data_IF_184135887473
#
_entry.id   IF_184135887473
#
_cell.length_a   1.000
_cell.length_b   1.000
_cell.length_c   1.000
_cell.angle_alpha   90.00
_cell.angle_beta   90.00
_cell.angle_gamma   90.00
#
_symmetry.space_group_name_H-M   'P 1'
#
loop_
_entity.id
_entity.type
_entity.pdbx_description
1 polymer ?
#
# COMPACT_ATOMS: atom_id res chain seq x y z
N UNK A 1 10.24 -16.53 37.56
CA UNK A 1 9.63 -15.36 36.82
C UNK A 1 10.39 -14.27 37.63
N UNK A 2 11.23 -13.01 36.46
CA UNK A 2 11.66 -11.73 36.58
C UNK A 2 10.79 -10.99 36.30
N UNK A 3 10.27 -10.26 37.41
CA UNK A 3 9.60 -9.01 37.22
C UNK A 3 10.35 -7.99 36.54
N UNK A 4 10.29 -7.62 35.28
CA UNK A 4 11.00 -6.91 34.67
C UNK A 4 10.09 -5.26 33.92
N UNK A 5 9.38 -4.74 34.55
CA UNK A 5 8.49 -3.58 34.07
C UNK A 5 8.81 -2.81 35.32
N UNK A 6 9.47 -2.04 35.61
CA UNK A 6 9.73 -0.47 36.06
C UNK A 6 9.20 0.14 35.11
N UNK A 7 7.86 0.79 35.92
CA UNK A 7 7.35 1.97 34.38
C UNK A 7 8.23 3.34 35.44
N UNK A 8 8.84 3.48 33.88
CA UNK A 8 9.94 4.38 34.15
C UNK A 8 9.05 5.56 33.19
N UNK A 9 8.62 6.72 33.99
CA UNK A 9 7.80 7.95 33.82
C UNK A 9 8.72 8.75 32.95
N UNK A 10 9.36 8.27 32.47
CA UNK A 10 10.74 9.38 31.43
C UNK A 10 10.58 8.48 29.98
N UNK A 11 9.71 7.57 29.77
CA UNK A 11 9.24 7.02 28.48
C UNK A 11 8.81 7.63 27.88
N UNK A 12 8.82 8.47 26.19
CA UNK A 12 8.44 8.82 25.28
C UNK A 12 7.37 7.54 24.94
N UNK A 13 6.44 7.69 24.93
CA UNK A 13 5.16 6.60 24.73
C UNK A 13 4.46 6.91 23.04
N UNK A 14 4.65 6.00 22.57
CA UNK A 14 4.07 6.03 21.12
C UNK A 14 2.82 5.10 20.51
N UNK A 15 1.71 5.52 19.53
CA UNK A 15 0.99 4.77 19.23
C UNK A 15 1.10 4.46 17.84
N UNK A 16 0.64 3.87 17.09
CA UNK A 16 0.32 3.41 15.75
C UNK A 16 -1.22 3.41 15.63
N UNK A 17 -1.99 3.95 14.64
CA UNK A 17 -3.66 3.73 14.43
C UNK A 17 -3.82 3.17 12.69
N UNK A 18 -4.45 2.03 12.75
CA UNK A 18 -4.26 1.59 11.14
C UNK A 18 -5.84 1.62 10.69
N UNK A 19 -5.91 1.61 9.80
CA UNK A 19 -7.48 1.15 9.13
C UNK A 19 -7.47 0.21 8.31
N UNK A 20 -8.17 -0.99 8.15
CA UNK A 20 -7.95 -1.90 7.10
C UNK A 20 -9.53 -2.66 7.00
N UNK A 21 -9.27 -3.67 6.05
CA UNK A 21 -10.25 -3.79 5.32
C UNK A 21 -10.01 -5.00 4.49
N UNK A 22 -10.08 -6.47 4.79
CA UNK A 22 -9.61 -7.82 4.50
C UNK A 22 -8.20 -8.07 4.06
N UNK A 23 -7.72 -7.38 5.37
CA UNK A 23 -6.03 -7.39 5.79
C UNK A 23 -5.23 -8.84 6.58
N UNK A 24 -6.55 -9.19 6.93
CA UNK A 24 -6.08 -10.47 7.32
C UNK A 24 -5.01 -11.73 7.69
N UNK A 25 -4.58 -11.67 6.30
CA UNK A 25 -3.16 -12.43 6.04
C UNK A 25 -1.61 -11.65 6.15
N UNK A 26 -1.63 -10.27 6.51
CA UNK A 26 -0.55 -9.79 6.77
C UNK A 26 -0.72 -8.94 8.51
N UNK A 27 -1.67 -8.71 8.97
CA UNK A 27 -1.90 -8.50 10.43
C UNK A 27 -0.85 -9.17 11.05
N UNK A 28 -0.35 -10.10 11.53
CA UNK A 28 0.88 -10.70 11.98
C UNK A 28 2.03 -10.42 11.84
N UNK A 29 2.27 -10.37 10.87
CA UNK A 29 3.89 -9.73 10.36
C UNK A 29 3.98 -8.44 10.55
N UNK A 30 2.81 -7.55 10.39
CA UNK A 30 2.65 -6.12 10.26
C UNK A 30 2.77 -5.59 12.05
N UNK A 31 1.50 -6.39 12.96
CA UNK A 31 2.15 -5.90 13.98
C UNK A 31 3.23 -6.06 14.98
N UNK A 32 3.66 -7.68 14.85
CA UNK A 32 5.23 -8.15 15.10
C UNK A 32 6.15 -6.73 14.76
N UNK A 33 6.37 -6.38 13.54
CA UNK A 33 7.30 -5.45 12.77
C UNK A 33 7.23 -4.31 14.44
N UNK A 34 6.37 -3.61 14.14
CA UNK A 34 5.78 -2.34 14.63
C UNK A 34 6.20 -2.40 15.98
N UNK A 35 5.64 -3.04 16.84
CA UNK A 35 6.07 -3.64 18.46
C UNK A 35 7.45 -4.22 18.45
N UNK A 36 8.40 -4.86 17.38
CA UNK A 36 9.15 -5.36 17.67
C UNK A 36 10.36 -3.93 17.82
N UNK A 37 9.93 -2.96 16.34
CA UNK A 37 10.41 -1.63 16.78
C UNK A 37 9.90 -0.92 17.57
N UNK A 38 9.67 -1.02 18.80
CA UNK A 38 9.39 -0.30 20.09
C UNK A 38 8.08 0.70 20.12
N UNK A 39 7.11 0.57 19.23
CA UNK A 39 5.67 1.52 18.93
C UNK A 39 4.89 0.65 21.15
N UNK A 40 4.65 1.14 21.38
CA UNK A 40 4.23 0.99 22.55
C UNK A 40 2.40 0.60 22.44
N UNK A 41 2.05 0.70 21.47
CA UNK A 41 0.58 0.70 20.84
C UNK A 41 0.44 0.73 19.59
N UNK A 42 -0.95 -0.15 19.54
CA UNK A 42 -1.59 0.00 18.18
C UNK A 42 -2.88 -0.53 17.89
N UNK A 43 -3.57 1.08 17.38
CA UNK A 43 -4.89 0.60 17.38
C UNK A 43 -5.37 0.17 15.83
N UNK A 44 -6.01 -0.78 15.19
CA UNK A 44 -6.72 -1.19 14.19
C UNK A 44 -8.56 -1.34 14.26
N UNK A 45 -8.84 -0.02 13.15
CA UNK A 45 -10.05 0.01 12.89
C UNK A 45 -10.58 -0.78 11.34
N UNK A 46 -11.06 -1.80 11.76
CA UNK A 46 -11.83 -2.79 10.16
C UNK A 46 -12.99 -2.13 10.33
N UNK A 47 -13.03 -2.09 8.49
CA UNK A 47 -14.21 -1.98 8.39
C UNK A 47 -14.28 -3.11 7.60
N UNK A 48 -15.96 -3.60 7.06
CA UNK A 48 -16.68 -3.60 6.06
C UNK A 48 -15.56 -5.08 5.93
N UNK A 49 -15.36 -5.53 6.70
CA UNK A 49 -14.32 -6.54 6.87
C UNK A 49 -15.07 -7.88 6.64
N UNK A 50 -14.60 -8.95 5.72
CA UNK A 50 -15.10 -10.20 5.77
C UNK A 50 -14.08 -11.34 5.43
N UNK A 51 -12.83 -11.14 5.59
CA UNK A 51 -12.15 -12.40 5.97
C UNK A 51 -12.31 -12.76 7.57
N UNK A 52 -11.40 -13.76 8.18
CA UNK A 52 -11.31 -13.59 9.60
C UNK A 52 -10.39 -12.73 10.31
N UNK A 53 -9.80 -11.68 9.88
CA UNK A 53 -9.02 -10.55 10.22
C UNK A 53 -9.91 -10.51 12.03
N UNK A 54 -10.74 -10.06 12.25
CA UNK A 54 -11.45 -9.91 13.93
C UNK A 54 -10.55 -11.10 14.46
N UNK A 55 -10.62 -12.32 13.97
CA UNK A 55 -10.26 -13.64 14.89
C UNK A 55 -8.64 -13.56 15.26
N UNK A 56 -7.87 -13.36 14.27
CA UNK A 56 -6.52 -12.67 14.49
C UNK A 56 -5.97 -11.91 14.90
N UNK A 57 -6.85 -11.12 15.16
CA UNK A 57 -6.79 -9.60 16.26
C UNK A 57 -7.04 -9.94 17.44
N UNK A 58 -8.53 -10.65 17.46
CA UNK A 58 -8.46 -10.97 19.08
C UNK A 58 -7.38 -12.02 19.53
N UNK A 59 -6.57 -12.92 19.26
CA UNK A 59 -5.99 -13.84 19.25
C UNK A 59 -4.44 -13.15 19.68
N UNK A 60 -4.07 -11.84 18.61
CA UNK A 60 -2.83 -11.42 18.96
C UNK A 60 -3.23 -10.71 20.37
N UNK A 61 -4.62 -10.10 20.45
CA UNK A 61 -5.00 -8.75 21.35
C UNK A 61 -4.90 -9.47 22.66
N UNK A 62 -4.97 -11.08 23.09
CA UNK A 62 -5.13 -11.59 23.99
C UNK A 62 -3.69 -12.01 24.43
N UNK A 63 -3.12 -12.04 23.87
CA UNK A 63 -0.98 -11.92 23.88
C UNK A 63 -0.59 -10.94 24.12
N UNK A 64 -1.12 -9.97 23.48
CA UNK A 64 -0.26 -8.65 23.19
C UNK A 64 -1.25 -7.79 23.99
N UNK A 65 -1.75 -7.43 24.72
CA UNK A 65 -2.92 -6.17 25.16
C UNK A 65 -2.91 -4.97 24.79
N UNK A 66 -1.17 -4.24 24.63
CA UNK A 66 -1.47 -3.24 24.01
C UNK A 66 -1.64 -3.15 22.11
N UNK A 67 -2.37 -4.07 22.08
CA UNK A 67 -2.34 -4.24 20.56
C UNK A 67 -4.07 -4.45 20.42
N UNK A 68 -4.93 -2.95 20.07
CA UNK A 68 -6.56 -3.16 20.27
C UNK A 68 -7.16 -2.93 19.06
N UNK A 69 -8.48 -3.74 18.82
CA UNK A 69 -8.68 -3.70 17.16
C UNK A 69 -10.15 -2.91 17.58
N UNK A 70 -10.94 -2.25 16.68
CA UNK A 70 -12.47 -1.71 16.95
C UNK A 70 -13.06 -1.90 15.40
N UNK A 71 -14.32 -1.89 15.76
CA UNK A 71 -15.08 -1.90 14.47
C UNK A 71 -15.51 -0.70 14.15
N UNK A 72 -15.29 -0.33 12.71
CA UNK A 72 -15.30 1.17 12.15
C UNK A 72 -16.49 1.19 11.40
N UNK A 73 -17.70 0.04 11.04
CA UNK A 73 -19.12 -0.23 10.44
C UNK A 73 -19.80 0.43 10.69
N UNK A 74 -20.04 1.47 11.77
CA UNK A 74 -21.23 2.45 12.08
C UNK A 74 -21.03 3.63 11.29
N UNK A 75 -19.60 4.03 10.52
CA UNK A 75 -19.45 4.67 9.64
C UNK A 75 -21.16 4.54 8.29
N UNK A 76 -21.31 3.29 8.19
CA UNK A 76 -22.49 3.55 6.79
C UNK A 76 -23.51 3.43 7.71
N UNK A 77 -23.97 4.20 9.07
CA UNK A 77 -25.25 4.68 9.18
C UNK A 77 -25.08 6.22 9.02
N UNK A 78 -23.86 6.86 7.91
CA UNK A 78 -24.21 8.19 7.92
C UNK A 78 -24.55 8.55 6.29
N UNK A 79 -24.54 9.36 5.64
CA UNK A 79 -24.61 9.91 4.41
C UNK A 79 -23.13 8.58 3.20
N UNK A 80 -23.32 8.45 2.35
CA UNK A 80 -22.32 8.13 1.63
C UNK A 80 -21.49 8.81 1.46
N UNK A 81 -21.96 10.09 1.22
CA UNK A 81 -20.37 11.38 1.76
C UNK A 81 -19.18 11.03 2.64
N UNK A 82 -20.06 10.71 3.77
CA UNK A 82 -19.31 10.51 5.02
C UNK A 82 -18.85 9.38 5.10
N UNK A 83 -19.57 8.15 4.48
CA UNK A 83 -18.93 6.81 4.71
C UNK A 83 -17.76 6.80 3.81
N UNK A 84 -17.76 7.14 2.72
CA UNK A 84 -16.66 7.54 1.82
C UNK A 84 -15.59 8.09 1.93
N UNK A 85 -15.49 8.71 3.15
CA UNK A 85 -14.17 9.83 4.09
C UNK A 85 -14.03 8.94 5.14
N UNK A 86 -14.16 7.50 5.67
CA UNK A 86 -13.93 6.47 6.81
C UNK A 86 -12.72 6.83 7.68
N UNK A 87 -11.71 6.57 6.47
CA UNK A 87 -9.97 6.60 6.96
C UNK A 87 -9.62 8.28 7.82
N UNK A 88 -10.39 9.24 6.76
CA UNK A 88 -9.83 11.10 7.53
C UNK A 88 -10.41 10.72 9.21
N UNK A 89 -12.10 10.51 8.83
CA UNK A 89 -12.98 10.29 9.96
C UNK A 89 -12.48 9.30 11.38
N UNK A 90 -11.72 8.55 11.08
CA UNK A 90 -11.21 7.02 11.98
C UNK A 90 -10.15 7.80 12.54
N UNK A 91 -9.26 8.09 12.08
CA UNK A 91 -7.96 9.50 12.83
C UNK A 91 -8.32 10.42 13.09
N UNK A 92 -9.01 11.12 12.83
CA UNK A 92 -9.71 12.14 13.40
C UNK A 92 -10.01 11.85 15.18
N UNK A 93 -11.10 10.77 14.97
CA UNK A 93 -11.46 10.26 16.06
C UNK A 93 -10.43 9.47 17.04
N UNK A 94 -9.51 9.13 16.56
CA UNK A 94 -8.26 8.04 16.95
C UNK A 94 -7.38 9.71 18.18
N UNK A 95 -7.18 10.58 17.13
CA UNK A 95 -6.33 11.29 17.54
C UNK A 95 -7.71 12.39 18.40
N UNK A 96 -8.32 12.67 18.38
CA UNK A 96 -9.38 13.15 19.49
C UNK A 96 -9.31 12.61 20.75
N UNK A 97 -9.59 10.90 20.76
CA UNK A 97 -9.37 10.15 21.31
C UNK A 97 -8.30 10.22 22.59
N UNK A 98 -6.78 10.26 22.06
CA UNK A 98 -5.46 10.43 22.19
C UNK A 98 -5.32 11.78 23.25
N UNK A 99 -5.97 12.69 22.47
CA UNK A 99 -6.17 14.11 23.32
C UNK A 99 -6.29 14.08 24.62
N UNK A 100 -7.69 13.43 24.58
CA UNK A 100 -8.45 13.23 25.84
C UNK A 100 -8.06 12.53 27.15
N UNK A 101 -7.12 11.23 26.67
CA UNK A 101 -6.88 10.37 27.17
C UNK A 101 -5.29 10.87 27.97
N UNK A 102 -4.48 10.91 26.93
CA UNK A 102 -3.34 11.70 27.22
C UNK A 102 -2.11 10.20 27.32
N UNK A 103 -2.82 9.18 26.87
CA UNK A 103 -2.02 8.27 27.13
C UNK A 103 -0.65 8.06 26.66
N UNK A 104 -0.25 8.82 25.59
CA UNK A 104 0.30 8.54 24.58
C UNK A 104 1.38 9.73 23.68
N UNK A 105 2.19 10.51 23.97
CA UNK A 105 3.36 11.50 23.56
C UNK A 105 2.88 12.06 21.85
N UNK A 106 3.27 10.92 21.28
CA UNK A 106 2.85 10.76 19.35
C UNK A 106 2.09 9.79 19.03
N UNK A 107 1.74 10.14 17.84
CA UNK A 107 0.71 9.34 16.83
C UNK A 107 1.34 9.06 15.60
N UNK A 108 1.40 7.67 15.21
CA UNK A 108 1.79 8.09 13.37
C UNK A 108 0.66 6.82 13.32
N UNK A 109 0.12 7.60 11.63
CA UNK A 109 -0.94 6.68 11.16
C UNK A 109 -0.40 5.94 10.28
N UNK A 110 -0.79 4.62 9.40
CA UNK A 110 0.35 3.28 8.66
C UNK A 110 -0.67 2.71 8.48
N UNK A 111 -0.96 2.24 7.11
CA UNK A 111 -1.59 1.55 6.39
C UNK A 111 -0.95 0.15 6.19
N UNK A 112 -1.92 -1.05 6.26
CA UNK A 112 -1.20 -2.37 6.94
C UNK A 112 -0.16 -3.25 5.85
N UNK A 113 -0.06 -2.39 4.27
CA UNK A 113 1.15 -2.62 3.92
C UNK A 113 2.06 -1.60 3.95
N UNK A 114 2.26 -0.79 4.65
CA UNK A 114 3.67 0.33 5.11
C UNK A 114 4.33 0.04 6.71
N UNK A 115 5.39 -0.59 6.55
CA UNK A 115 6.33 -0.42 7.26
C UNK A 115 7.56 0.52 7.52
N UNK A 116 7.20 1.24 8.96
CA UNK A 116 8.38 2.01 9.46
C UNK A 116 9.41 1.42 9.75
N UNK A 117 10.50 1.46 8.70
CA UNK A 117 11.84 0.28 8.68
C UNK A 117 13.21 1.40 8.45
N UNK A 118 14.22 0.90 10.07
CA UNK A 118 15.03 1.40 9.78
C UNK A 118 15.92 0.41 9.07
N UNK A 119 16.90 0.73 9.25
CA UNK A 119 18.24 0.05 8.13
C UNK A 119 18.65 -1.27 9.47
N UNK A 120 19.20 -0.85 10.15
CA UNK A 120 19.76 -1.64 11.37
C UNK A 120 18.73 -2.62 11.97
N UNK A 121 17.30 -2.40 11.83
CA UNK A 121 16.33 -2.86 12.43
C UNK A 121 16.16 -3.11 14.41
N UNK A 122 16.95 -2.55 14.67
CA UNK A 122 17.34 -2.24 15.67
C UNK A 122 17.36 -0.95 16.65
N UNK A 123 17.15 0.10 16.05
CA UNK A 123 16.77 1.63 16.20
C UNK A 123 15.19 1.58 16.43
N UNK A 124 14.80 1.99 17.35
CA UNK A 124 13.41 1.93 17.98
C UNK A 124 12.84 3.45 17.71
N UNK A 125 11.89 3.74 17.28
CA UNK A 125 10.86 5.13 17.58
C UNK A 125 11.10 6.11 18.33
N UNK A 126 11.08 5.29 19.81
CA UNK A 126 11.32 6.55 20.81
C UNK A 126 12.76 6.92 21.02
N UNK A 127 13.78 6.36 20.20
CA UNK A 127 15.25 6.35 20.55
C UNK A 127 15.14 8.05 19.54
N UNK A 128 14.60 8.00 18.06
CA UNK A 128 14.82 8.81 16.87
C UNK A 128 14.04 9.76 17.66
N UNK A 129 13.25 9.55 18.16
CA UNK A 129 12.39 11.29 18.66
C UNK A 129 12.92 11.76 20.02
N UNK A 130 13.82 10.89 20.94
CA UNK A 130 15.01 11.66 21.55
C UNK A 130 15.38 12.24 21.35
N UNK A 131 16.20 11.58 20.17
CA UNK A 131 17.72 11.86 19.55
C UNK A 131 17.47 13.27 18.90
N UNK A 132 16.19 13.33 18.10
CA UNK A 132 15.97 14.84 17.71
C UNK A 132 15.29 16.08 18.45
N UNK A 133 15.07 15.71 19.78
CA UNK A 133 15.30 16.84 21.05
C UNK A 133 13.34 16.99 21.00
N UNK A 134 12.79 15.80 21.13
CA UNK A 134 11.35 15.77 20.74
C UNK A 134 10.79 16.34 19.58
N UNK A 135 10.53 17.08 18.46
CA UNK A 135 9.91 17.40 17.73
C UNK A 135 8.80 17.54 17.56
N UNK A 136 8.15 18.06 16.76
CA UNK A 136 6.55 18.23 16.65
C UNK A 136 5.95 17.35 15.57
N UNK A 137 7.21 17.16 14.71
CA UNK A 137 6.96 15.67 13.71
C UNK A 137 8.20 15.30 13.45
N UNK A 138 8.13 14.14 13.09
CA UNK A 138 9.54 13.55 11.91
C UNK A 138 8.60 12.43 11.17
N UNK A 139 8.84 13.28 9.67
CA UNK A 139 8.37 12.35 7.93
C UNK A 139 9.91 11.34 7.94
N UNK A 140 9.03 10.20 7.25
CA UNK A 140 9.83 9.11 6.86
C UNK A 140 9.46 9.02 5.05
N UNK A 141 10.41 9.65 4.04
CA UNK A 141 10.04 9.13 3.05
C UNK A 141 10.02 7.20 2.51
N UNK A 142 9.01 7.00 1.68
CA UNK A 142 8.69 5.96 1.29
C UNK A 142 9.42 5.68 0.36
N UNK A 143 9.85 3.90 0.03
CA UNK A 143 10.04 3.55 -0.77
C UNK A 143 8.66 1.99 -1.66
N UNK A 144 8.53 2.55 -2.66
CA UNK A 144 7.56 1.03 -3.09
C UNK A 144 8.02 0.30 -3.13
N UNK A 145 8.61 -1.12 -2.74
CA UNK A 145 8.77 -2.04 -2.50
C UNK A 145 8.30 -2.83 -4.34
N UNK A 146 9.13 -2.90 -4.74
CA UNK A 146 8.58 -4.10 -6.34
C UNK A 146 8.39 -5.26 -5.58
N UNK A 147 6.76 -6.07 -6.03
CA UNK A 147 6.75 -7.30 -5.62
C UNK A 147 7.48 -8.42 -5.93
N UNK A 148 7.23 -9.26 -5.59
CA UNK A 148 7.95 -10.78 -5.49
C UNK A 148 7.03 -12.05 -6.40
N UNK A 149 7.58 -12.86 -6.95
CA UNK A 149 6.47 -13.78 -7.49
C UNK A 149 5.56 -14.63 -6.35
N UNK A 150 6.73 -15.06 -5.60
CA UNK A 150 6.18 -16.02 -4.10
C UNK A 150 4.99 -14.95 -3.73
N UNK A 151 4.06 -15.43 -3.16
CA UNK A 151 2.94 -14.66 -2.46
C UNK A 151 2.92 -14.98 -0.69
N UNK A 152 2.70 -14.18 -0.34
CA UNK A 152 2.39 -13.85 1.27
C UNK A 152 3.66 -13.96 1.65
N UNK A 153 4.96 -13.00 0.76
CA UNK A 153 6.65 -13.54 1.04
C UNK A 153 6.82 -12.23 2.14
N UNK A 154 7.76 -13.54 3.14
CA UNK A 154 7.89 -12.43 4.08
C UNK A 154 8.87 -10.65 4.05
N UNK A 155 9.34 -9.58 4.72
CA UNK A 155 10.07 -8.61 4.54
C UNK A 155 11.24 -9.01 4.36
N UNK A 156 12.34 -9.00 2.86
CA UNK A 156 13.54 -9.70 2.27
C UNK A 156 14.49 -8.97 3.10
N UNK A 157 15.80 -9.08 3.16
CA UNK A 157 16.67 -8.35 3.76
C UNK A 157 17.24 -7.39 2.96
N UNK A 158 17.05 -7.42 1.62
CA UNK A 158 16.90 -6.47 0.48
C UNK A 158 15.89 -6.23 -0.38
N UNK A 159 15.56 -4.98 0.04
CA UNK A 159 14.22 -4.37 -0.79
C UNK A 159 14.31 -3.80 -1.87
N UNK A 160 13.98 -4.10 -2.46
CA UNK A 160 14.22 -3.08 -4.49
C UNK A 160 12.69 -2.73 -4.48
N UNK A 161 13.01 -1.55 -4.69
CA UNK A 161 12.42 -0.80 -4.93
C UNK A 161 12.25 0.93 -5.60
N UNK A 162 10.93 1.61 -5.68
CA UNK A 162 11.47 2.80 -5.84
C UNK A 162 11.23 3.95 -4.71
N UNK A 163 12.31 5.03 -4.61
CA UNK A 163 11.54 6.18 -3.57
C UNK A 163 10.71 6.68 -4.77
N UNK A 164 9.49 7.11 -3.97
CA UNK A 164 8.64 7.92 -3.74
C UNK A 164 8.62 9.29 -3.01
N UNK A 165 8.13 10.09 -3.74
CA UNK A 165 8.40 11.59 -2.52
C UNK A 165 7.22 11.26 -1.82
N UNK A 166 6.40 10.77 -1.43
CA UNK A 166 5.61 10.73 0.03
C UNK A 166 5.70 10.51 1.33
N UNK A 167 5.33 10.95 2.02
CA UNK A 167 6.13 10.39 3.67
C UNK A 167 4.86 10.05 4.13
N UNK A 168 5.18 9.34 5.54
CA UNK A 168 4.68 9.09 6.26
C UNK A 168 5.14 9.76 7.75
N UNK A 169 4.32 9.91 8.78
CA UNK A 169 4.68 11.32 9.68
C UNK A 169 4.18 10.90 11.08
N UNK A 170 5.41 10.58 11.86
CA UNK A 170 4.76 10.37 13.44
C UNK A 170 4.67 12.09 14.14
N UNK A 171 3.68 12.17 14.88
CA UNK A 171 3.37 14.16 15.19
C UNK A 171 3.08 13.54 16.84
N UNK A 172 3.44 15.13 17.51
CA UNK A 172 2.91 14.77 18.95
C UNK A 172 1.20 15.54 18.86
N UNK A 173 1.09 14.52 19.98
CA UNK A 173 -0.54 14.49 20.72
C UNK A 173 -0.92 15.88 21.06
N UNK A 174 -0.09 16.42 21.89
CA UNK A 174 -0.70 17.52 22.46
C UNK A 174 -0.84 18.56 21.47
N UNK A 175 0.00 18.54 20.29
CA UNK A 175 0.39 20.13 18.88
C UNK A 175 -1.25 20.04 18.37
N UNK A 176 -0.97 21.21 18.15
CA UNK A 176 -2.91 21.97 17.41
C UNK A 176 -2.47 21.51 16.01
N UNK A 177 -3.02 20.17 15.66
CA UNK A 177 -3.63 19.75 14.34
C UNK A 177 -4.84 20.64 14.17
N UNK A 178 -4.03 21.15 12.95
CA UNK A 178 -5.42 21.94 11.98
C UNK A 178 -6.49 21.21 11.17
N UNK A 179 -5.70 20.05 10.37
CA UNK A 179 -6.40 19.06 9.69
C UNK A 179 -5.72 17.69 9.78
N UNK A 180 -6.21 17.00 9.96
CA UNK A 180 -5.61 15.29 9.83
C UNK A 180 -5.88 14.95 8.15
N UNK A 181 -4.79 14.20 8.23
CA UNK A 181 -4.60 13.95 6.98
C UNK A 181 -3.56 12.91 7.21
N UNK A 182 -3.47 11.52 6.10
CA UNK A 182 -2.90 10.27 6.09
C UNK A 182 -1.43 10.54 6.32
N UNK A 183 -1.34 10.94 5.42
CA UNK A 183 0.25 10.94 5.33
C UNK A 183 1.49 11.97 6.14
N UNK A 184 0.84 13.11 6.17
CA UNK A 184 1.58 14.16 7.18
C UNK A 184 0.44 15.22 7.42
N UNK A 185 0.34 15.45 8.64
CA UNK A 185 -1.54 16.09 9.23
C UNK A 185 -0.85 17.74 9.24
N UNK A 186 -1.60 18.79 9.26
CA UNK A 186 -1.03 20.15 9.21
C UNK A 186 -1.39 20.42 10.38
N UNK A 187 -0.43 21.07 10.96
CA UNK A 187 0.27 20.99 12.43
C UNK A 187 0.33 23.22 12.74
N UNK A 188 0.17 23.60 13.38
CA UNK A 188 0.20 24.80 13.50
C UNK A 188 1.80 25.55 13.95
N UNK A 189 2.11 26.05 13.38
CA UNK A 189 3.85 26.46 13.56
C UNK A 189 4.86 25.65 13.93
N UNK A 190 4.39 23.85 13.09
CA UNK A 190 5.37 22.92 14.00
C UNK A 190 6.71 23.30 13.40
N UNK A 191 7.56 22.50 13.91
CA UNK A 191 9.07 22.20 13.86
C UNK A 191 9.17 20.71 13.08
N UNK A 192 8.91 20.60 12.02
CA UNK A 192 8.65 19.41 10.93
C UNK A 192 10.21 18.88 10.40
N UNK A 193 10.65 17.80 10.57
CA UNK A 193 11.90 17.52 10.83
C UNK A 193 12.07 15.74 10.13
N UNK A 194 12.90 15.60 9.42
CA UNK A 194 12.99 14.52 7.97
C UNK A 194 13.79 13.19 9.61
N UNK A 195 14.11 11.88 9.33
CA UNK A 195 14.76 11.21 10.65
C UNK A 195 15.89 11.06 10.66
N UNK A 196 16.93 12.17 9.75
CA UNK A 196 17.86 12.79 10.50
C UNK A 196 18.20 14.09 10.87
N UNK A 197 17.17 14.39 11.11
CA UNK A 197 17.30 15.94 11.58
C UNK A 197 17.19 16.94 10.60
N UNK A 198 17.30 17.02 9.84
CA UNK A 198 17.17 18.17 8.67
C UNK A 198 15.07 18.89 8.23
N UNK A 199 15.32 19.73 7.96
CA UNK A 199 13.74 20.13 8.25
C UNK A 199 13.22 19.73 7.02
N UNK A 200 11.97 19.31 7.19
CA UNK A 200 11.32 18.74 6.16
C UNK A 200 10.53 20.18 5.41
N UNK A 201 10.72 19.87 4.29
CA UNK A 201 10.57 20.68 2.94
C UNK A 201 9.22 20.26 1.81
N UNK A 202 8.26 20.96 1.80
CA UNK A 202 7.02 19.73 0.71
C UNK A 202 7.95 20.57 -0.73
N UNK A 203 7.57 19.65 -1.72
CA UNK A 203 7.29 19.64 -3.27
C UNK A 203 6.53 21.19 -3.31
N UNK A 204 6.63 21.89 -4.17
CA UNK A 204 6.11 23.89 -4.65
C UNK A 204 4.35 22.81 -4.91
N UNK A 205 3.71 23.77 -3.81
CA UNK A 205 1.63 23.17 -3.87
C UNK A 205 1.36 21.76 -3.56
N UNK A 206 2.50 20.93 -2.94
CA UNK A 206 2.08 19.56 -2.67
C UNK A 206 2.71 19.22 -1.25
N UNK A 207 1.92 19.52 0.24
CA UNK A 207 2.24 19.29 1.10
C UNK A 207 2.70 18.46 1.55
N UNK A 208 2.41 16.81 1.08
CA UNK A 208 2.60 15.57 2.11
C UNK A 208 3.60 15.06 0.75
N UNK A 209 3.94 15.82 -0.34
CA UNK A 209 5.32 15.60 -1.02
C UNK A 209 6.99 16.00 -0.41
N UNK A 210 7.47 15.14 -0.13
CA UNK A 210 8.88 15.79 0.27
C UNK A 210 9.50 16.56 -1.03
N UNK A 211 10.26 17.45 -0.88
CA UNK A 211 10.90 18.49 -1.91
C UNK A 211 11.86 17.36 -2.62
N UNK A 212 12.15 17.14 -3.87
CA UNK A 212 13.35 16.40 -4.53
C UNK A 212 14.65 16.80 -3.98
N UNK A 213 15.07 17.61 -3.75
CA UNK A 213 16.43 18.41 -3.44
C UNK A 213 16.51 17.63 -2.25
N UNK A 214 15.35 16.82 -1.36
CA UNK A 214 15.93 16.04 0.07
C UNK A 214 15.64 15.02 -0.09
N UNK A 215 15.25 14.22 -1.06
CA UNK A 215 14.84 12.78 -1.34
C UNK A 215 16.27 11.79 -1.52
N UNK A 216 16.45 11.55 -0.69
CA UNK A 216 18.08 10.14 -0.99
C UNK A 216 17.51 9.31 0.70
N UNK A 217 17.97 8.09 -0.01
CA UNK A 217 18.09 7.01 0.46
C UNK A 217 18.91 7.72 2.36
N UNK A 218 17.73 7.50 3.05
CA UNK A 218 17.92 7.92 4.57
C UNK A 218 17.90 6.05 5.20
N UNK A 219 18.24 6.65 6.84
CA UNK A 219 18.68 4.70 7.60
C UNK A 219 17.23 4.52 8.00
N UNK A 220 16.20 5.67 7.83
CA UNK A 220 14.93 4.78 8.22
C UNK A 220 13.95 5.60 6.87
N UNK A 221 13.36 4.70 6.35
CA UNK A 221 12.05 5.07 5.50
C UNK A 221 11.50 4.38 5.69
N UNK A 222 9.83 4.25 5.41
CA UNK A 222 8.40 3.49 5.16
C UNK A 222 8.62 2.98 3.73
N UNK A 223 8.67 1.45 4.07
CA UNK A 223 8.36 0.62 2.93
C UNK A 223 6.66 0.08 2.32
N UNK A 224 6.68 0.65 1.60
CA UNK A 224 5.29 0.21 1.07
C UNK A 224 5.42 -0.50 0.14
N UNK A 225 4.84 -1.83 0.80
CA UNK A 225 4.39 -3.42 -0.07
C UNK A 225 2.91 -3.54 -0.50
N UNK A 226 2.76 -2.28 -1.64
CA UNK A 226 1.38 -2.43 -2.10
C UNK A 226 1.34 -3.20 -3.48
N UNK A 227 2.68 -3.26 -3.92
CA UNK A 227 2.67 -4.94 -4.95
C UNK A 227 2.25 -6.50 -4.64
N UNK A 228 3.22 -6.85 -3.87
CA UNK A 228 3.21 -8.28 -2.88
C UNK A 228 3.63 -9.11 -4.37
N UNK A 229 2.56 -10.06 -4.39
CA UNK A 229 2.27 -10.80 -5.40
C UNK A 229 1.74 -10.59 -6.76
N UNK A 230 1.83 -11.03 -7.62
CA UNK A 230 0.91 -10.84 -8.89
C UNK A 230 -0.53 -11.13 -8.56
N UNK A 231 -0.77 -12.50 -7.55
CA UNK A 231 -1.72 -13.00 -6.93
C UNK A 231 -2.05 -11.98 -5.83
N UNK A 232 -1.60 -11.75 -4.96
CA UNK A 232 -2.40 -10.58 -3.80
C UNK A 232 -2.36 -9.17 -5.06
N UNK A 233 -1.62 -8.64 -5.88
CA UNK A 233 -1.79 -7.57 -6.42
C UNK A 233 -3.30 -7.82 -7.24
N UNK A 234 -3.64 -8.56 -8.00
CA UNK A 234 -4.60 -8.92 -8.77
C UNK A 234 -5.93 -9.46 -7.58
N UNK A 235 -5.75 -10.17 -6.52
CA UNK A 235 -6.73 -9.79 -5.54
C UNK A 235 -6.76 -8.72 -4.90
N UNK A 236 -6.36 -7.73 -4.74
CA UNK A 236 -6.76 -6.18 -4.51
C UNK A 236 -7.45 -5.43 -5.26
N UNK A 237 -6.89 -5.42 -6.27
CA UNK A 237 -7.93 -4.92 -7.52
C UNK A 237 -8.98 -5.25 -7.16
N UNK A 238 -9.76 -6.31 -7.12
CA UNK A 238 -10.95 -6.25 -6.97
C UNK A 238 -12.40 -6.02 -5.66
N UNK A 239 -11.30 -5.20 -4.84
CA UNK A 239 -11.88 -4.83 -3.45
C UNK A 239 -13.02 -3.09 -4.03
N UNK A 240 -12.34 -2.95 -5.60
CA UNK A 240 -12.94 -1.69 -5.43
C UNK A 240 -12.49 -0.43 -5.14
N UNK A 241 -13.43 0.67 -4.87
CA UNK A 241 -13.36 2.07 -4.03
C UNK A 241 -13.76 2.07 -2.96
N UNK A 242 -13.73 2.30 -1.99
CA UNK A 242 -14.45 2.79 -1.12
C UNK A 242 -15.52 4.46 -1.15
N UNK A 243 -14.73 5.06 -2.06
CA UNK A 243 -14.80 6.38 -2.64
C UNK A 243 -15.71 6.33 -3.88
N UNK A 244 -15.86 5.12 -4.51
CA UNK A 244 -16.55 5.22 -5.47
C UNK A 244 -17.11 3.94 -6.20
N UNK A 245 -18.35 3.41 -6.08
CA UNK A 245 -19.04 2.26 -6.23
C UNK A 245 -18.86 1.97 -7.82
N UNK A 246 -18.41 2.84 -8.32
CA UNK A 246 -18.87 2.94 -10.13
C UNK A 246 -18.12 1.78 -10.82
N UNK A 247 -16.94 1.45 -10.04
CA UNK A 247 -15.75 0.66 -10.78
C UNK A 247 -15.50 -0.50 -10.15
N UNK A 248 -16.09 -1.18 -10.56
CA UNK A 248 -15.70 -2.89 -9.53
C UNK A 248 -14.24 -3.32 -9.24
N UNK A 249 -13.20 -2.65 -10.44
CA UNK A 249 -11.89 -2.83 -9.92
C UNK A 249 -10.96 -1.62 -9.64
N UNK A 250 -10.24 -1.38 -8.63
CA UNK A 250 -8.93 -0.37 -8.69
C UNK A 250 -8.57 0.32 -9.38
N UNK A 251 -9.19 1.28 -10.39
CA UNK A 251 -8.63 1.75 -11.75
C UNK A 251 -7.83 3.00 -11.04
N UNK A 252 -6.92 2.69 -10.04
CA UNK A 252 -6.02 3.90 -9.92
C UNK A 252 -4.52 2.94 -9.79
N UNK A 253 -4.40 2.34 -10.60
CA UNK A 253 -3.18 1.77 -10.94
C UNK A 253 -2.38 1.66 -12.48
N UNK A 254 -1.56 0.86 -12.72
CA UNK A 254 -0.53 1.27 -13.91
C UNK A 254 -0.42 0.09 -14.23
N UNK A 255 -0.59 -1.28 -13.68
CA UNK A 255 -0.31 -2.67 -13.51
C UNK A 255 0.82 -3.11 -12.53
N UNK A 256 1.00 -4.16 -12.32
CA UNK A 256 1.78 -4.61 -11.29
C UNK A 256 3.65 -4.34 -11.38
N UNK A 257 4.34 -3.85 -10.38
CA UNK A 257 5.53 -3.26 -10.08
C UNK A 257 6.22 -2.06 -11.26
N UNK A 258 4.75 -1.43 -11.45
CA UNK A 258 4.58 -0.10 -12.39
C UNK A 258 4.21 1.01 -11.24
N UNK A 259 5.26 1.78 -11.06
CA UNK A 259 4.98 2.94 -9.75
C UNK A 259 6.11 4.31 -10.23
N UNK A 260 5.85 5.46 -10.49
CA UNK A 260 6.97 6.51 -10.42
C UNK A 260 8.21 6.30 -9.26
N UNK A 261 9.06 6.71 -9.67
CA UNK A 261 10.09 7.31 -8.61
C UNK A 261 11.66 6.85 -9.20
N UNK A 262 13.13 6.67 -8.48
CA UNK A 262 13.67 6.61 -8.56
C UNK A 262 14.19 4.60 -8.34
N UNK A 263 14.56 4.37 -8.70
CA UNK A 263 15.22 2.77 -8.59
C UNK A 263 16.38 2.99 -7.29
N UNK A 264 15.49 2.16 -6.44
CA UNK A 264 16.86 1.97 -5.31
C UNK A 264 16.63 0.75 -4.39
N UNK A 265 17.73 0.31 -3.87
CA UNK A 265 17.89 -1.06 -3.04
C UNK A 265 17.77 -0.47 -1.40
N UNK A 266 16.68 -1.32 -0.32
CA UNK A 266 17.29 -0.68 0.91
C UNK A 266 17.70 -2.41 1.99
N UNK A 267 18.64 -1.81 1.64
CA UNK A 267 19.31 -3.49 2.38
C UNK A 267 19.19 -3.15 4.12
N UNK A 268 18.98 -4.21 4.59
CA UNK A 268 18.93 -4.21 6.25
C UNK A 268 20.20 -5.28 6.65
N UNK A 269 20.98 -4.71 7.64
CA UNK A 269 21.69 -5.51 8.74
C UNK A 269 20.85 -7.25 8.65
N UNK A 270 21.87 -7.52 8.45
CA UNK A 270 21.71 -9.06 7.82
C UNK A 270 21.60 -10.27 9.06
N UNK A 271 22.52 -9.90 10.04
CA UNK A 271 22.50 -10.09 11.61
C UNK A 271 20.69 -10.07 12.33
N UNK A 272 21.12 -8.46 12.02
CA UNK A 272 20.06 -8.21 12.64
C UNK A 272 18.47 -8.66 12.46
N UNK A 273 18.54 -8.85 10.92
CA UNK A 273 17.19 -9.32 10.24
C UNK A 273 17.15 -10.87 10.87
N UNK A 274 17.81 -11.68 10.89
CA UNK A 274 17.90 -13.06 11.41
C UNK A 274 17.15 -13.23 12.76
N UNK A 275 17.79 -12.18 13.24
CA UNK A 275 17.13 -12.22 14.96
C UNK A 275 15.75 -11.59 14.38
N UNK A 276 15.32 -11.22 13.70
CA UNK A 276 14.43 -10.55 13.52
C UNK A 276 13.33 -11.31 12.86
N UNK A 277 14.08 -12.12 11.97
CA UNK A 277 12.66 -13.29 11.32
C UNK A 277 13.04 -14.28 12.64
N UNK A 278 13.57 -14.65 13.44
CA UNK A 278 13.65 -15.82 14.29
C UNK A 278 12.18 -15.13 15.40
N UNK A 279 12.52 -13.93 15.69
CA UNK A 279 11.52 -12.97 16.81
C UNK A 279 10.10 -13.06 15.98
N UNK A 280 10.07 -12.93 14.93
CA UNK A 280 8.48 -13.30 13.80
C UNK A 280 8.06 -15.21 14.46
N UNK A 281 8.79 -15.70 14.21
CA UNK A 281 8.06 -16.98 14.61
C UNK A 281 7.80 -17.16 15.55
N UNK A 282 8.71 -16.73 16.51
CA UNK A 282 8.51 -17.02 18.26
C UNK A 282 7.03 -15.99 18.26
N UNK A 283 6.99 -14.88 17.78
CA UNK A 283 5.17 -14.07 18.20
C UNK A 283 4.49 -15.18 17.19
N UNK A 284 4.22 -15.67 16.10
CA UNK A 284 3.39 -16.93 15.23
C UNK A 284 3.34 -17.84 16.82
N UNK A 285 3.87 -18.36 17.15
CA UNK A 285 3.79 -19.84 18.25
C UNK A 285 3.30 -19.32 19.12
N UNK A 286 3.27 -18.01 19.78
CA UNK A 286 2.74 -17.93 21.09
C UNK A 286 1.50 -17.24 21.18
N UNK A 287 1.03 -16.99 19.58
CA UNK A 287 -0.26 -16.12 19.39
C UNK A 287 -0.97 -17.39 18.90
N UNK A 288 -0.13 -18.33 18.13
CA UNK A 288 -0.74 -20.11 17.80
C UNK A 288 -2.01 -19.63 16.70
N UNK A 289 -0.97 -18.66 15.43
CA UNK A 289 -1.83 -18.16 14.43
C UNK A 289 -1.62 -19.03 13.03
N UNK A 290 -1.15 -20.11 13.51
CA UNK A 290 -0.76 -20.68 12.17
C UNK A 290 -2.20 -21.20 11.21
N UNK A 291 -3.34 -21.71 11.75
CA UNK A 291 -4.32 -21.69 11.02
C UNK A 291 -5.07 -20.72 10.46
N UNK A 292 -5.48 -19.61 11.59
CA UNK A 292 -5.99 -18.35 10.94
C UNK A 292 -5.64 -17.72 9.92
N UNK A 293 -3.53 -17.85 9.94
CA UNK A 293 -3.60 -17.49 8.72
C UNK A 293 -3.66 -18.25 7.75
N UNK A 294 -3.22 -19.16 7.50
CA UNK A 294 -4.04 -20.56 6.21
C UNK A 294 -5.57 -19.95 6.23
N UNK A 295 -6.02 -19.65 6.47
CA UNK A 295 -7.37 -19.74 6.32
C UNK A 295 -7.20 -18.01 5.79
N UNK A 296 -6.74 -17.01 6.37
CA UNK A 296 -6.68 -15.73 5.56
C UNK A 296 -6.06 -15.62 4.08
N UNK A 297 -5.09 -16.54 4.26
CA UNK A 297 -4.06 -16.90 2.96
C UNK A 297 -5.43 -17.28 1.47
N UNK A 298 -5.75 -18.56 1.99
CA UNK A 298 -6.91 -19.17 1.32
C UNK A 298 -8.17 -18.19 0.80
N UNK A 299 -8.39 -17.16 1.85
CA UNK A 299 -8.88 -15.96 1.43
C UNK A 299 -8.71 -15.29 0.17
N UNK A 300 -7.35 -14.50 0.49
CA UNK A 300 -6.69 -13.92 -0.65
C UNK A 300 -6.57 -14.49 -2.15
N UNK A 301 -6.72 -15.72 -2.12
CA UNK A 301 -6.33 -16.69 -3.26
C UNK A 301 -7.95 -16.76 -3.78
N UNK A 302 -8.83 -17.02 -3.14
CA UNK A 302 -9.87 -16.98 -3.20
C UNK A 302 -10.59 -15.74 -4.29
N UNK A 303 -10.51 -14.68 -3.48
CA UNK A 303 -11.00 -13.00 -4.39
C UNK A 303 -10.02 -13.00 -5.52
N UNK A 304 -8.48 -13.65 -5.53
CA UNK A 304 -7.61 -13.35 -6.54
C UNK A 304 -9.27 -14.55 -7.87
N UNK A 305 -9.04 -15.81 -7.68
CA UNK A 305 -10.31 -16.84 -8.33
C UNK A 305 -11.22 -15.94 -8.92
N UNK A 306 -12.23 -14.87 -8.39
CA UNK A 306 -13.12 -14.14 -8.37
C UNK A 306 -12.77 -13.27 -9.41
N UNK A 307 -11.45 -12.35 -9.12
CA UNK A 307 -10.82 -11.36 -9.83
C UNK A 307 -10.51 -11.63 -11.23
N UNK A 308 -10.09 -13.46 -11.56
CA UNK A 308 -9.88 -13.19 -12.72
C UNK A 308 -11.46 -13.71 -13.25
N UNK A 309 -12.36 -14.33 -12.85
CA UNK A 309 -13.67 -14.41 -13.39
C UNK A 309 -14.41 -13.17 -13.71
N UNK A 310 -14.82 -12.22 -12.64
CA UNK A 310 -14.68 -11.03 -13.26
C UNK A 310 -14.29 -10.44 -14.09
N UNK A 311 -13.22 -10.62 -14.68
CA UNK A 311 -12.84 -10.25 -16.37
C UNK A 311 -13.29 -10.12 -16.96
N UNK A 312 -14.35 -11.28 -17.51
CA UNK A 312 -15.26 -11.16 -18.22
C UNK A 312 -16.67 -10.38 -18.27
N UNK A 313 -16.75 -10.18 -16.84
CA UNK A 313 -18.30 -8.94 -16.69
C UNK A 313 -17.52 -7.69 -16.55
N UNK A 314 -16.48 -7.06 -16.77
CA UNK A 314 -16.02 -5.84 -16.53
C UNK A 314 -16.64 -5.15 -17.94
N UNK A 315 -17.29 -3.72 -17.65
CA UNK A 315 -17.75 -3.23 -18.80
C UNK A 315 -17.06 -2.24 -20.09
N UNK A 316 -16.90 -2.77 -21.29
CA UNK A 316 -16.62 -1.66 -22.20
C UNK A 316 -15.97 -0.87 -22.22
N UNK A 317 -16.60 -0.10 -21.09
CA UNK A 317 -16.41 1.40 -20.73
C UNK A 317 -15.26 1.94 -19.83
N UNK A 318 -14.85 1.12 -18.85
CA UNK A 318 -13.67 0.83 -18.07
C UNK A 318 -12.84 -0.53 -19.08
N UNK A 319 -12.29 -0.56 -20.26
CA UNK A 319 -11.47 -1.62 -20.62
C UNK A 319 -10.37 -1.23 -20.90
N UNK A 320 -10.28 0.36 -21.11
CA UNK A 320 -8.54 0.74 -21.22
C UNK A 320 -8.20 0.85 -19.67
N UNK A 321 -8.89 1.49 -18.63
CA UNK A 321 -8.33 1.29 -17.37
C UNK A 321 -8.27 -0.04 -16.33
N UNK A 322 -9.07 -0.67 -16.88
CA UNK A 322 -8.95 -2.48 -16.50
C UNK A 322 -7.75 -3.49 -17.38
N UNK A 323 -7.67 -2.97 -18.28
CA UNK A 323 -6.43 -3.42 -18.83
C UNK A 323 -4.96 -2.36 -18.52
N UNK A 324 -5.08 -1.36 -18.52
CA UNK A 324 -4.06 -0.37 -17.56
C UNK A 324 -3.56 -0.89 -16.21
N UNK A 325 -4.60 -1.53 -15.24
CA UNK A 325 -4.20 -2.03 -13.77
C UNK A 325 -3.85 -3.76 -13.85
N UNK A 326 -4.26 -4.30 -14.96
CA UNK A 326 -3.93 -5.45 -14.69
C UNK A 326 -3.03 -5.83 -15.79
N UNK A 327 -2.02 -5.26 -16.54
CA UNK A 327 -0.70 -5.47 -17.49
C UNK A 327 0.43 -5.54 -16.03
N UNK A 328 1.07 -6.51 -16.37
CA UNK A 328 2.34 -6.68 -16.37
C UNK A 328 2.33 -7.74 -15.22
N UNK A 329 1.21 -9.04 -14.81
CA UNK A 329 0.73 -9.58 -14.10
C UNK A 329 1.19 -11.31 -14.23
N UNK A 330 0.46 -11.93 -15.11
CA UNK A 330 0.69 -12.74 -14.87
C UNK A 330 -0.78 -13.36 -16.53
N UNK A 331 0.39 -14.82 -16.67
CA UNK A 331 -0.64 -15.90 -17.71
C UNK A 331 -1.67 -15.93 -17.75
N UNK A 332 -2.31 -16.27 -16.76
CA UNK A 332 -4.10 -16.49 -16.46
C UNK A 332 -4.91 -15.10 -16.80
N UNK A 333 -4.29 -13.77 -16.21
CA UNK A 333 -5.48 -12.68 -16.52
C UNK A 333 -4.38 -12.38 -18.08
N UNK A 334 -3.69 -12.41 -18.47
CA UNK A 334 -3.65 -12.08 -20.10
C UNK A 334 -4.44 -12.76 -21.11
N UNK A 335 -4.75 -14.29 -20.73
CA UNK A 335 -5.60 -15.13 -21.38
C UNK A 335 -6.78 -14.39 -21.31
N UNK A 336 -7.24 -14.01 -20.22
CA UNK A 336 -8.95 -13.47 -19.71
C UNK A 336 -9.04 -12.13 -20.73
N UNK A 337 -8.16 -11.17 -20.44
CA UNK A 337 -8.04 -10.14 -21.34
C UNK A 337 -8.50 -9.88 -22.66
N UNK A 338 -7.43 -10.94 -22.98
CA UNK A 338 -7.71 -11.53 -24.74
C UNK A 338 -8.64 -11.65 -25.02
N UNK A 339 -9.15 -12.87 -24.50
CA UNK A 339 -10.76 -13.16 -24.59
C UNK A 339 -11.78 -12.35 -24.25
N UNK A 340 -11.79 -10.72 -23.51
CA UNK A 340 -12.64 -10.50 -23.00
C UNK A 340 -12.23 -9.02 -23.80
N UNK A 341 -11.21 -8.48 -24.49
CA UNK A 341 -11.26 -7.51 -25.26
C UNK A 341 -9.87 -7.52 -26.26
N UNK A 342 -9.72 -8.62 -26.80
CA UNK A 342 -9.09 -9.07 -28.19
C UNK A 342 -10.07 -9.73 -29.14
N UNK A 343 -11.01 -9.88 -28.85
CA UNK A 343 -11.59 -10.26 -29.73
C UNK A 343 -12.17 -8.66 -31.09
N UNK A 344 -12.47 -9.42 -32.27
CA UNK A 344 -12.83 -8.03 -33.64
C UNK A 344 -14.06 -7.46 -33.28
N UNK A 345 -14.93 -7.72 -32.86
CA UNK A 345 -16.21 -7.31 -32.28
C UNK A 345 -16.49 -6.36 -31.32
N UNK A 346 -15.29 -6.38 -30.86
CA UNK A 346 -14.84 -5.31 -29.35
C UNK A 346 -14.11 -4.23 -30.33
N UNK A 347 -12.90 -5.09 -30.80
CA UNK A 347 -11.54 -4.08 -31.06
C UNK A 347 -12.48 -2.87 -32.30
N UNK A 348 -13.37 -3.49 -33.10
CA UNK A 348 -14.42 -2.87 -34.21
C UNK A 348 -15.27 -1.47 -34.15
N UNK A 349 -15.58 -1.98 -32.59
CA UNK A 349 -16.65 -1.26 -32.27
C UNK A 349 -15.74 0.36 -31.53
N UNK A 350 -14.43 0.47 -31.01
CA UNK A 350 -13.76 1.46 -30.75
C UNK A 350 -13.85 2.66 -32.18
N UNK A 351 -14.62 3.52 -31.68
CA UNK A 351 -14.27 4.97 -33.02
C UNK A 351 -13.26 5.66 -32.65
N UNK A 352 -13.00 5.84 -31.62
CA UNK A 352 -11.29 6.67 -31.23
C UNK A 352 -9.93 6.45 -31.17
N UNK A 353 -9.19 6.44 -32.11
CA UNK A 353 -8.07 6.18 -32.57
C UNK A 353 -7.10 6.27 -31.33
N UNK A 354 -6.88 7.58 -30.47
CA UNK A 354 -6.32 8.21 -29.01
C UNK A 354 -6.64 6.30 -28.36
N UNK A 355 -7.77 5.92 -28.04
CA UNK A 355 -7.96 5.20 -27.00
C UNK A 355 -7.26 3.48 -27.79
N UNK A 356 -7.41 3.70 -29.18
CA UNK A 356 -7.08 2.27 -30.01
C UNK A 356 -5.43 2.13 -29.54
N UNK A 357 -5.28 3.03 -30.11
CA UNK A 357 -3.32 3.43 -29.51
C UNK A 357 -3.52 3.05 -27.97
N UNK A 358 -3.74 3.53 -27.55
CA UNK A 358 -3.37 2.68 -25.86
C UNK A 358 -3.73 1.65 -25.66
N UNK A 359 -4.90 0.93 -26.16
CA UNK A 359 -4.99 -0.39 -25.86
C UNK A 359 -3.94 -1.19 -26.93
N UNK A 360 -3.35 -0.82 -27.95
CA UNK A 360 -2.25 -1.50 -28.73
C UNK A 360 -1.41 -1.36 -27.76
N UNK A 361 -1.09 -0.55 -27.06
CA UNK A 361 0.24 -0.10 -26.00
C UNK A 361 0.01 -0.76 -24.86
N UNK A 362 -1.23 -1.44 -24.38
CA UNK A 362 -0.99 -2.31 -23.08
C UNK A 362 -0.85 -3.35 -23.62
N UNK A 363 -1.90 -4.05 -24.61
CA UNK A 363 -1.25 -5.46 -25.34
C UNK A 363 -0.28 -5.51 -25.99
N UNK A 364 0.75 -4.23 -25.98
CA UNK A 364 1.86 -5.12 -26.53
C UNK A 364 2.88 -5.75 -25.23
N UNK A 365 2.46 -6.04 -24.63
CA UNK A 365 3.31 -6.73 -23.19
C UNK A 365 2.30 -7.47 -22.57
N UNK A 366 1.34 -7.63 -23.29
CA UNK A 366 0.12 -9.20 -23.29
C UNK A 366 0.26 -9.94 -23.80
N UNK A 367 -0.38 -9.53 -25.72
CA UNK A 367 -0.27 -10.39 -26.72
C UNK A 367 -0.19 -9.25 -27.62
N UNK A 368 0.75 -9.53 -28.57
CA UNK A 368 1.22 -8.62 -29.98
C UNK A 368 0.64 -8.65 -31.01
N UNK A 369 -0.04 -9.93 -31.12
CA UNK A 369 -1.18 -10.01 -31.97
C UNK A 369 -2.53 -9.29 -32.17
N UNK A 370 -2.91 -9.02 -30.34
CA UNK A 370 -4.17 -8.07 -30.41
C UNK A 370 -3.49 -6.96 -30.53
N UNK A 371 -2.35 -6.46 -29.96
CA UNK A 371 -1.59 -5.39 -30.31
C UNK A 371 -1.93 -4.89 -31.33
N UNK A 372 -1.56 -5.76 -32.60
CA UNK A 372 -1.28 -5.59 -34.15
C UNK A 372 -2.89 -4.97 -34.15
N UNK A 373 -3.66 -6.04 -33.76
CA UNK A 373 -4.82 -5.97 -34.57
C UNK A 373 -5.50 -4.26 -34.32
N UNK A 374 -5.10 -3.87 -32.73
CA UNK A 374 -5.40 -2.66 -32.71
C UNK A 374 -4.61 -1.27 -33.02
N UNK A 375 -3.40 -1.60 -33.46
CA UNK A 375 -3.13 -0.31 -34.08
C UNK A 375 -3.62 -0.48 -35.74
N UNK A 376 -3.76 -1.61 -36.14
CA UNK A 376 -4.21 -1.47 -37.54
C UNK A 376 -5.63 -0.73 -37.56
N UNK A 377 -6.65 -1.01 -36.71
CA UNK A 377 -7.87 -1.04 -36.71
C UNK A 377 -7.73 0.98 -36.41
N UNK A 378 -6.93 1.41 -35.55
CA UNK A 378 -6.35 2.84 -35.57
C UNK A 378 -6.09 3.18 -36.66
N UNK A 379 -5.29 2.86 -37.60
CA UNK A 379 -5.14 3.23 -38.89
C UNK A 379 -5.93 3.28 -40.15
N UNK A 380 -6.55 2.15 -39.94
CA UNK A 380 -8.22 2.50 -41.11
C UNK A 380 -8.50 3.22 -40.85
N UNK A 381 -8.87 4.18 -39.11
CA UNK A 381 -9.63 5.61 -38.99
C UNK A 381 -8.89 6.85 -39.53
N UNK A 382 -7.76 6.84 -38.44
CA UNK A 382 -6.62 7.52 -38.97
C UNK A 382 -5.26 7.96 -39.72
N UNK A 383 -5.18 7.53 -40.69
CA UNK A 383 -4.18 6.81 -41.31
C UNK A 383 -2.79 7.29 -41.23
N UNK A 384 -2.87 8.47 -41.14
CA UNK A 384 -1.88 9.66 -41.78
C UNK A 384 -1.31 9.82 -39.97
N UNK A 385 -1.63 9.48 -38.87
CA UNK A 385 -1.37 9.71 -37.69
C UNK A 385 0.73 9.13 -37.69
N UNK A 386 1.12 10.22 -37.29
CA UNK A 386 2.53 10.06 -37.25
C UNK A 386 2.86 8.57 -36.09
N UNK A 387 2.38 8.79 -34.51
CA UNK A 387 3.11 8.74 -33.22
C UNK A 387 1.95 6.98 -33.50
N UNK A 388 1.00 6.69 -34.44
CA UNK A 388 0.13 5.18 -34.50
C UNK A 388 1.06 4.51 -35.72
N UNK A 389 1.77 5.09 -36.89
CA UNK A 389 2.52 4.73 -37.41
C UNK A 389 3.64 4.19 -36.77
N UNK A 390 4.46 4.99 -36.08
CA UNK A 390 5.63 4.33 -35.16
C UNK A 390 5.50 3.55 -34.11
N UNK A 391 4.63 3.64 -33.83
CA UNK A 391 3.24 2.11 -32.78
C UNK A 391 3.23 1.16 -33.61
N UNK A 392 3.18 0.93 -34.66
CA UNK A 392 2.52 -0.40 -35.55
C UNK A 392 4.07 -0.67 -35.79
N UNK A 393 5.20 0.14 -36.77
CA UNK A 393 6.27 -0.32 -36.84
C UNK A 393 7.18 -0.87 -35.90
N UNK A 394 7.10 -0.36 -34.30
CA UNK A 394 7.72 -1.07 -33.67
C UNK A 394 7.10 -2.03 -32.91
N UNK A 395 5.70 -2.68 -33.25
CA UNK A 395 4.63 -3.48 -33.06
C UNK A 395 5.09 -4.50 -33.96
N UNK A 396 5.50 -4.14 -35.17
CA UNK A 396 5.88 -5.64 -36.39
C UNK A 396 7.33 -6.12 -35.71
N UNK A 397 7.92 -5.01 -35.43
CA UNK A 397 9.44 -5.58 -35.32
C UNK A 397 9.73 -6.13 -34.30
N UNK A 398 8.80 -6.11 -32.94
CA UNK A 398 8.56 -7.17 -31.72
C UNK A 398 8.11 -8.14 -32.64
N UNK A 399 6.82 -8.43 -33.19
CA UNK A 399 6.34 -9.34 -33.48
C UNK A 399 7.31 -10.48 -34.32
N UNK A 400 8.24 -9.82 -34.87
CA UNK A 400 9.40 -10.88 -35.39
C UNK A 400 10.68 -11.19 -34.75
N UNK A 401 10.69 -10.54 -33.60
CA UNK A 401 11.36 -10.86 -32.82
C UNK A 401 10.72 -12.10 -31.23
N UNK A 402 10.21 -12.00 -30.90
CA UNK A 402 9.14 -13.04 -30.60
C UNK A 402 8.60 -14.53 -30.88
#
# INVERSE_FOLDING_TARGET
>A
MINMFKINKSKIKTKIVAVAKDEGAYFAEWIHHHLYLGFDAIDIYVNRTSDNSLKILKKISDKYPQVNFFTADWIDLCSEEVSGKIQEIVYALALDKEKKNKDFDYLMYLDIDEFWMPRDLTTSIDKVISKLKHPDSISFQWINELGREEPFSQLSCDIVGRRHKLVKTVFKVSDKVQKVLLHLPVISRAKMLLADGTVYKPEDGQHEQLNSSLSYDREIMIIHRMFRSPTEYVSLLNRGRPSSKQSQIKTNRSGYNRCMGEETTFSLNKEAHEIYSQSFIDFLDETTLSKEMNVAKKFILQRYEKSISAISSIDSKEATKAVRALQFTNEEIYRELVKKFGDDKFISSIGRPVVLKEMATYFSTIDINVALRYVERALEIHPRAPQIIDLHKRLLQQAKNS
#
